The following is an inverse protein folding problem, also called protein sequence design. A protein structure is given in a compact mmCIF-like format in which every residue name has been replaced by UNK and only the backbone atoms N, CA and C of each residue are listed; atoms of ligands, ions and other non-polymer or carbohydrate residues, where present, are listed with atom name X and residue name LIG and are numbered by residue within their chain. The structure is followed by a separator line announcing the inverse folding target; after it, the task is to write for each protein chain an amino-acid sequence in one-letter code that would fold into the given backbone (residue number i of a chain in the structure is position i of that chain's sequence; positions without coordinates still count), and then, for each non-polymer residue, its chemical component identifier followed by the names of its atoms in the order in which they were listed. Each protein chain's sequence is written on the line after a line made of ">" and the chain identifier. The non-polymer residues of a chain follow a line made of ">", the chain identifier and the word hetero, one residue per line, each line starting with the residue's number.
data_IF_115920728245
#
_entry.id   IF_115920728245
#
_cell.length_a   1.000
_cell.length_b   1.000
_cell.length_c   1.000
_cell.angle_alpha   90.00
_cell.angle_beta   90.00
_cell.angle_gamma   90.00
#
_symmetry.space_group_name_H-M   'P 1'
#
loop_
_entity.id
_entity.type
_entity.pdbx_description
1 polymer ?
#
# COMPACT_ATOMS: atom_id res chain seq x y z
N UNK A 1 29.69 13.04 8.97
CA UNK A 1 29.59 11.60 8.11
C UNK A 1 28.03 12.37 8.13
N UNK A 2 28.11 12.15 6.57
CA UNK A 2 27.26 12.09 5.27
C UNK A 2 25.93 10.99 5.38
N UNK A 3 24.84 11.90 5.69
CA UNK A 3 23.99 10.72 5.58
C UNK A 3 22.36 11.39 4.67
N UNK A 4 21.94 10.15 4.11
CA UNK A 4 20.65 10.54 3.43
C UNK A 4 19.51 9.68 4.39
N UNK A 5 18.40 10.27 4.23
CA UNK A 5 17.01 10.04 4.81
C UNK A 5 16.10 9.62 3.60
N UNK A 6 15.62 8.12 4.13
CA UNK A 6 14.66 7.30 3.61
C UNK A 6 13.54 7.28 3.97
N UNK A 7 12.36 7.73 3.29
CA UNK A 7 11.18 7.60 4.21
C UNK A 7 9.71 7.36 3.08
N UNK A 8 9.09 6.37 3.59
CA UNK A 8 8.00 5.95 2.89
C UNK A 8 6.39 5.45 3.83
N UNK A 9 5.17 5.51 2.59
CA UNK A 9 4.07 5.54 3.14
C UNK A 9 3.74 3.95 3.48
N UNK A 10 3.26 3.53 4.77
CA UNK A 10 2.62 2.15 5.00
C UNK A 10 1.48 2.48 4.29
N UNK A 11 0.29 1.93 4.61
CA UNK A 11 -0.36 1.66 3.77
C UNK A 11 -1.62 1.33 4.50
N UNK A 12 -1.08 0.91 5.55
CA UNK A 12 -1.93 -0.05 7.02
C UNK A 12 -2.03 1.07 8.23
N UNK A 13 -1.10 2.48 8.46
CA UNK A 13 -1.35 2.86 8.97
C UNK A 13 -1.54 4.81 8.68
N UNK A 14 -2.69 4.63 7.72
CA UNK A 14 -3.02 6.35 7.72
C UNK A 14 -3.04 7.50 8.64
N UNK A 15 -2.80 6.95 9.72
CA UNK A 15 -3.23 8.01 11.05
C UNK A 15 -1.50 8.44 12.26
N UNK A 16 -0.83 7.70 12.01
CA UNK A 16 0.14 8.01 13.28
C UNK A 16 1.23 8.77 12.89
N UNK A 17 1.62 9.00 11.39
CA UNK A 17 2.99 9.30 10.66
C UNK A 17 3.18 9.93 9.17
N UNK A 18 2.83 11.41 9.20
CA UNK A 18 3.04 11.73 8.10
C UNK A 18 4.92 11.57 7.31
N UNK A 19 5.10 11.23 5.93
CA UNK A 19 6.04 11.90 5.31
C UNK A 19 7.08 12.91 6.66
N UNK A 20 6.45 14.25 6.58
CA UNK A 20 7.41 15.34 7.49
C UNK A 20 7.19 14.34 8.62
N UNK A 21 6.82 14.07 9.47
CA UNK A 21 6.78 13.13 10.85
C UNK A 21 7.99 12.83 10.58
N UNK A 22 8.38 11.83 10.07
CA UNK A 22 9.15 10.55 9.67
C UNK A 22 10.79 11.40 9.34
N UNK A 23 10.37 12.46 8.58
CA UNK A 23 11.83 13.41 7.79
C UNK A 23 11.88 14.16 9.12
N UNK A 24 11.32 14.92 10.20
CA UNK A 24 11.19 15.66 10.90
C UNK A 24 12.19 15.20 12.11
N UNK A 25 11.76 13.81 12.69
CA UNK A 25 12.80 13.36 13.66
C UNK A 25 13.84 12.34 12.71
N UNK A 26 13.85 12.32 11.92
CA UNK A 26 15.48 11.63 10.91
C UNK A 26 16.38 13.25 11.34
N UNK A 27 16.10 14.26 11.01
CA UNK A 27 16.55 15.50 11.17
C UNK A 27 17.22 15.90 12.14
N UNK A 28 16.17 15.65 13.40
CA UNK A 28 16.26 15.82 14.73
C UNK A 28 17.61 15.11 15.29
N UNK A 29 17.62 13.79 15.01
CA UNK A 29 18.24 12.79 14.38
C UNK A 29 20.09 12.63 14.71
N UNK A 30 19.73 13.34 12.92
CA UNK A 30 20.88 13.95 12.78
C UNK A 30 21.67 14.62 13.07
N UNK A 31 20.96 15.84 13.87
CA UNK A 31 21.70 17.03 14.45
C UNK A 31 22.23 16.48 15.47
N UNK A 32 21.73 16.02 16.39
CA UNK A 32 21.99 15.22 17.51
C UNK A 32 23.38 14.78 17.69
N UNK A 33 23.73 14.03 16.12
CA UNK A 33 24.61 13.34 16.60
C UNK A 33 25.63 13.36 15.15
N UNK A 34 25.45 14.93 15.03
CA UNK A 34 26.47 15.07 13.77
C UNK A 34 26.63 14.80 12.68
N UNK A 35 25.55 14.38 12.21
CA UNK A 35 25.09 14.04 10.52
C UNK A 35 24.71 14.91 9.61
N UNK A 36 25.26 15.19 8.78
CA UNK A 36 24.95 15.80 7.83
C UNK A 36 24.02 15.50 6.42
N UNK A 37 22.91 15.79 6.66
CA UNK A 37 21.65 15.48 5.52
C UNK A 37 22.20 15.49 3.96
N UNK A 38 22.55 14.85 3.31
CA UNK A 38 23.26 15.21 1.99
C UNK A 38 21.76 14.96 0.85
N UNK A 39 20.67 14.21 1.45
CA UNK A 39 19.99 14.05 0.34
C UNK A 39 18.60 13.43 0.96
N UNK A 40 17.75 13.25 0.09
CA UNK A 40 16.40 12.28 0.46
C UNK A 40 15.76 11.67 -0.41
N UNK A 41 15.41 10.48 -0.03
CA UNK A 41 14.57 9.48 -1.00
C UNK A 41 13.25 9.50 -0.39
N UNK A 42 12.15 9.43 -0.89
CA UNK A 42 10.84 9.30 -0.89
C UNK A 42 9.93 8.61 -1.48
N UNK A 43 9.58 7.02 -1.08
CA UNK A 43 8.48 6.51 -1.60
C UNK A 43 6.98 6.55 -0.76
N UNK A 44 6.20 7.02 -2.17
CA UNK A 44 4.94 7.59 -1.99
C UNK A 44 4.16 6.48 -2.74
N UNK A 45 3.45 5.26 -1.69
CA UNK A 45 2.55 4.13 -2.09
C UNK A 45 0.89 5.34 -3.06
N UNK A 46 1.28 5.01 -4.32
CA UNK A 46 0.33 5.32 -5.08
C UNK A 46 -0.81 4.69 -5.16
N UNK A 47 -0.96 2.99 -4.49
CA UNK A 47 -1.82 2.06 -4.57
C UNK A 47 -1.21 0.90 -3.24
N UNK A 48 -1.87 0.24 -3.39
CA UNK A 48 -1.53 -1.05 -2.07
C UNK A 48 -0.94 -2.08 -3.01
N UNK A 49 -1.21 -2.47 -4.66
CA UNK A 49 -0.29 -3.12 -5.25
C UNK A 49 0.61 -2.96 -5.82
N UNK A 50 1.14 -1.84 -5.91
CA UNK A 50 2.40 -1.79 -6.35
C UNK A 50 3.32 -1.94 -5.42
N UNK A 51 4.40 -2.70 -5.31
CA UNK A 51 5.41 -3.34 -4.54
C UNK A 51 6.90 -2.29 -5.15
N UNK A 52 6.68 -1.34 -6.02
CA UNK A 52 7.62 -0.54 -6.49
C UNK A 52 8.02 0.18 -5.65
N UNK A 53 9.33 0.30 -5.33
CA UNK A 53 9.97 1.45 -4.23
C UNK A 53 11.35 2.23 -4.82
N UNK A 54 10.95 2.90 -6.18
CA UNK A 54 11.57 3.47 -7.29
C UNK A 54 12.88 4.55 -6.69
N UNK A 55 12.46 5.32 -5.47
CA UNK A 55 13.34 6.22 -4.88
C UNK A 55 14.43 4.99 -3.83
N UNK A 56 13.62 3.90 -3.02
CA UNK A 56 14.50 3.08 -2.97
C UNK A 56 15.69 2.43 -3.27
N UNK A 57 15.37 1.98 -4.71
CA UNK A 57 16.30 1.48 -5.68
C UNK A 57 16.70 2.27 -6.18
N UNK A 58 17.32 3.88 -6.13
CA UNK A 58 17.57 4.91 -6.78
C UNK A 58 18.70 5.10 -5.45
N UNK A 59 18.61 4.85 -4.25
CA UNK A 59 19.60 5.02 -3.14
C UNK A 59 19.80 3.39 -3.11
N UNK A 60 19.73 2.41 -3.35
CA UNK A 60 20.87 1.45 -3.30
C UNK A 60 21.82 1.84 -4.50
N UNK A 61 21.20 2.34 -5.78
CA UNK A 61 21.94 2.51 -6.74
C UNK A 61 23.10 3.73 -6.55
N UNK A 62 22.73 4.41 -5.44
CA UNK A 62 24.18 5.74 -5.32
C UNK A 62 24.85 5.70 -4.41
N UNK A 63 24.42 4.44 -3.48
CA UNK A 63 25.41 4.23 -2.64
C UNK A 63 26.18 3.55 -2.76
N UNK A 64 26.73 2.92 -4.30
CA UNK A 64 27.85 2.77 -5.21
C UNK A 64 28.54 4.12 -5.36
N UNK A 65 28.03 5.22 -5.07
CA UNK A 65 28.52 6.33 -5.60
C UNK A 65 29.64 7.46 -4.09
N UNK A 66 29.61 6.71 -2.79
CA UNK A 66 30.20 6.94 -2.16
C UNK A 66 29.90 8.38 -1.65
N UNK A 67 28.61 8.74 -2.15
CA UNK A 67 28.35 10.16 -1.54
C UNK A 67 28.14 10.17 -0.22
N UNK A 68 27.55 9.25 0.11
CA UNK A 68 26.72 9.11 1.73
C UNK A 68 27.38 7.93 2.18
N UNK A 69 27.34 7.91 3.95
CA UNK A 69 27.83 6.56 4.41
C UNK A 69 27.11 6.02 5.34
N UNK A 70 25.74 6.89 5.50
CA UNK A 70 24.51 6.46 6.64
C UNK A 70 22.89 6.60 5.76
N UNK A 71 22.32 5.92 5.58
CA UNK A 71 21.04 5.62 5.34
C UNK A 71 20.64 5.50 6.64
N UNK A 72 19.78 6.74 6.80
CA UNK A 72 19.14 7.23 7.87
C UNK A 72 17.58 6.90 7.72
N UNK A 73 16.61 5.78 8.78
CA UNK A 73 15.17 5.54 8.46
C UNK A 73 14.59 6.52 9.58
N UNK A 74 13.08 6.38 9.51
CA UNK A 74 12.76 6.50 11.10
C UNK A 74 12.60 5.39 12.26
N UNK A 75 12.10 4.34 11.19
CA UNK A 75 11.95 2.98 11.87
C UNK A 75 12.77 1.76 11.06
N UNK A 76 13.24 0.66 11.33
CA UNK A 76 13.63 -0.35 10.46
C UNK A 76 12.60 -0.84 9.67
N UNK A 77 11.18 -1.20 10.00
CA UNK A 77 10.09 -1.68 9.19
C UNK A 77 9.94 -0.01 8.42
N UNK A 78 10.30 0.89 8.15
CA UNK A 78 10.71 1.89 6.91
C UNK A 78 11.26 1.11 6.25
N UNK A 79 12.69 1.00 6.57
CA UNK A 79 13.49 0.33 5.39
C UNK A 79 13.25 -0.98 4.73
N UNK A 80 12.54 -2.23 5.13
CA UNK A 80 12.45 -3.02 4.21
C UNK A 80 10.83 -3.75 4.99
N UNK A 81 10.17 -4.33 4.17
CA UNK A 81 8.79 -4.93 4.38
C UNK A 81 8.84 -6.24 5.30
N UNK A 82 9.92 -7.22 4.52
CA UNK A 82 10.37 -8.17 5.62
C UNK A 82 11.75 -8.59 5.81
N UNK A 83 12.35 -9.73 6.50
CA UNK A 83 13.63 -9.94 6.76
C UNK A 83 14.37 -10.35 5.97
N UNK A 84 14.04 -10.75 4.73
CA UNK A 84 14.82 -11.25 3.58
C UNK A 84 15.54 -10.05 2.80
N UNK A 85 14.22 -8.97 2.05
CA UNK A 85 14.82 -8.37 2.11
C UNK A 85 15.59 -7.25 2.87
N UNK A 86 15.16 -6.96 3.84
CA UNK A 86 15.98 -5.91 4.88
C UNK A 86 17.66 -6.83 4.90
N UNK A 87 17.91 -7.90 5.34
CA UNK A 87 19.46 -8.76 5.33
C UNK A 87 19.92 -8.72 4.12
N UNK A 88 19.50 -8.76 3.09
CA UNK A 88 19.75 -8.53 1.27
C UNK A 88 20.45 -6.81 0.89
N UNK A 89 19.50 -6.06 1.23
CA UNK A 89 19.78 -4.62 1.07
C UNK A 89 20.91 -4.44 2.34
N UNK A 90 20.90 -4.58 3.34
CA UNK A 90 22.16 -4.07 4.20
C UNK A 90 23.43 -5.02 3.90
N UNK A 91 23.26 -5.95 3.43
CA UNK A 91 24.57 -6.45 3.08
C UNK A 91 24.95 -5.57 1.67
N UNK A 92 24.04 -5.31 0.64
CA UNK A 92 24.92 -4.80 -0.59
C UNK A 92 25.61 -3.11 0.13
N UNK A 93 24.38 -2.51 1.01
CA UNK A 93 24.95 -1.25 1.39
C UNK A 93 25.94 -0.90 2.15
N UNK A 94 26.12 -2.31 2.63
CA UNK A 94 27.51 -2.93 3.68
C UNK A 94 28.56 -3.17 2.85
N UNK A 95 28.80 -3.75 1.81
CA UNK A 95 29.43 -3.68 0.81
C UNK A 95 29.87 -2.51 0.46
N UNK A 96 29.00 -1.86 0.27
CA UNK A 96 29.36 0.51 -0.47
C UNK A 96 29.54 0.87 0.57
N UNK A 97 30.07 0.29 1.71
CA UNK A 97 30.55 1.51 2.99
C UNK A 97 29.53 1.91 3.63
N UNK A 98 28.23 1.97 3.47
CA UNK A 98 26.99 2.78 3.78
C UNK A 98 26.40 1.59 5.05
N UNK A 99 25.95 2.47 6.29
CA UNK A 99 25.19 1.56 7.20
C UNK A 99 23.56 2.62 7.02
N UNK A 100 22.97 1.33 7.69
CA UNK A 100 21.31 1.85 8.25
C UNK A 100 21.42 1.80 9.69
N UNK A 101 20.47 3.49 9.50
CA UNK A 101 20.57 3.48 11.08
C UNK A 101 19.29 3.93 11.31
N UNK A 102 18.54 3.56 12.42
CA UNK A 102 17.14 4.14 12.63
C UNK A 102 17.02 5.11 14.23
N UNK A 103 16.20 6.00 13.82
CA UNK A 103 16.23 7.42 14.55
C UNK A 103 15.40 7.00 15.98
N UNK A 104 14.47 6.28 16.14
CA UNK A 104 13.80 5.68 16.87
C UNK A 104 14.02 4.31 17.62
N UNK A 105 14.90 3.36 17.27
CA UNK A 105 15.25 2.38 17.72
C UNK A 105 16.91 2.14 17.98
N UNK A 106 17.13 2.23 19.12
CA UNK A 106 18.72 2.89 19.34
C UNK A 106 19.64 0.89 18.88
N UNK A 107 19.71 0.68 17.88
CA UNK A 107 20.52 -0.34 18.27
C UNK A 107 21.97 -0.08 18.38
N UNK A 108 22.93 -0.99 19.33
CA UNK A 108 23.78 -1.48 19.81
C UNK A 108 24.84 -1.47 18.44
N UNK A 109 26.49 -1.70 18.10
CA UNK A 109 27.14 -2.16 16.88
C UNK A 109 27.58 -3.70 17.19
N UNK A 110 27.23 -3.65 18.55
CA UNK A 110 27.84 -5.05 19.24
C UNK A 110 27.04 -6.40 19.40
N UNK A 111 27.33 -7.36 19.33
CA UNK A 111 26.90 -8.56 18.28
C UNK A 111 25.02 -8.54 19.22
N UNK A 112 25.05 -7.92 20.37
CA UNK A 112 23.74 -7.64 21.09
C UNK A 112 22.69 -7.01 20.24
N UNK A 113 23.12 -5.52 19.21
CA UNK A 113 22.17 -4.65 18.64
C UNK A 113 22.25 -5.82 17.12
N UNK A 114 22.82 -7.03 16.76
CA UNK A 114 22.38 -7.98 16.02
C UNK A 114 21.26 -8.79 16.07
N UNK A 115 21.05 -9.33 17.84
CA UNK A 115 19.91 -9.54 18.35
C UNK A 115 18.60 -9.33 17.89
N UNK A 116 18.97 -8.13 19.06
CA UNK A 116 17.89 -6.81 18.72
C UNK A 116 17.10 -6.57 17.25
N UNK A 117 17.79 -6.14 16.53
CA UNK A 117 17.72 -5.86 15.44
C UNK A 117 16.81 -7.21 14.51
N UNK A 118 17.35 -8.17 14.69
CA UNK A 118 16.31 -9.50 14.21
C UNK A 118 15.01 -9.98 14.82
N UNK A 119 15.12 -9.54 16.19
CA UNK A 119 14.26 -9.58 17.13
C UNK A 119 12.80 -8.51 16.87
N UNK A 120 13.69 -7.22 16.61
CA UNK A 120 12.46 -6.04 16.15
C UNK A 120 11.57 -6.33 14.71
N UNK A 121 12.50 -6.37 13.67
CA UNK A 121 12.34 -7.34 11.89
C UNK A 121 11.37 -8.86 12.40
N UNK A 122 11.64 -9.61 13.29
CA UNK A 122 10.14 -10.68 13.22
C UNK A 122 9.34 -9.94 13.91
N UNK A 123 9.33 -9.28 15.06
CA UNK A 123 8.13 -8.93 15.49
C UNK A 123 7.25 -7.90 14.62
N UNK A 124 7.91 -7.03 13.76
CA UNK A 124 6.85 -6.59 12.51
C UNK A 124 6.40 -7.30 11.76
N UNK A 125 6.97 -8.25 11.34
CA UNK A 125 6.60 -9.46 10.15
C UNK A 125 5.09 -10.37 11.33
N UNK A 126 5.64 -10.42 12.33
CA UNK A 126 4.53 -11.07 13.17
C UNK A 126 3.39 -10.32 13.33
N UNK A 127 3.30 -9.21 13.56
CA UNK A 127 2.35 -8.28 13.68
C UNK A 127 1.41 -7.93 12.33
N UNK A 128 2.06 -7.79 11.39
CA UNK A 128 1.71 -7.68 9.49
C UNK A 128 0.84 -8.58 9.53
N UNK A 129 0.96 -10.09 9.26
CA UNK A 129 1.04 -11.58 9.71
C UNK A 129 -0.22 -11.60 10.38
N UNK A 130 -0.55 -11.58 11.45
CA UNK A 130 -1.64 -12.05 12.95
C UNK A 130 -2.59 -10.19 11.92
N UNK A 131 -2.29 -9.10 11.95
CA UNK A 131 -2.92 -8.37 11.56
C UNK A 131 -4.14 -8.92 9.87
N UNK A 132 -3.36 -9.38 9.78
CA UNK A 132 -3.79 -9.99 8.24
C UNK A 132 -5.11 -11.24 8.33
N UNK A 133 -4.75 -11.86 9.41
CA UNK A 133 -5.12 -12.97 9.69
C UNK A 133 -7.02 -12.33 10.40
N UNK A 134 -6.64 -11.48 11.01
CA UNK A 134 -7.69 -10.48 11.90
C UNK A 134 -8.74 -10.04 10.99
N UNK A 135 -8.01 -9.62 9.69
CA UNK A 135 -8.62 -9.07 9.21
C UNK A 135 -9.42 -9.96 8.03
N UNK A 136 -8.58 -10.49 7.77
CA UNK A 136 -9.40 -12.54 6.51
C UNK A 136 -10.52 -12.56 7.61
N UNK A 137 -10.18 -13.08 9.09
CA UNK A 137 -11.62 -13.47 10.13
C UNK A 137 -12.84 -12.69 10.21
N UNK A 138 -12.19 -11.20 10.19
CA UNK A 138 -13.34 -10.07 9.87
C UNK A 138 -14.28 -10.07 8.59
N UNK A 139 -13.56 -10.07 7.61
CA UNK A 139 -13.95 -10.15 6.28
C UNK A 139 -14.89 -11.41 6.22
N UNK A 140 -14.40 -12.54 6.48
CA UNK A 140 -15.34 -13.94 6.66
C UNK A 140 -16.40 -13.78 7.47
N UNK A 141 -16.44 -13.00 8.41
CA UNK A 141 -17.66 -13.17 9.58
C UNK A 141 -18.92 -11.95 8.60
N UNK A 142 -17.95 -10.76 8.29
CA UNK A 142 -19.36 -9.95 7.51
C UNK A 142 -19.89 -10.89 6.28
N UNK A 143 -18.82 -11.54 5.92
CA UNK A 143 -19.80 -12.21 4.38
C UNK A 143 -20.56 -13.04 4.98
N UNK A 144 -20.64 -14.04 5.70
CA UNK A 144 -21.82 -15.23 6.63
C UNK A 144 -22.82 -14.21 7.03
N UNK A 145 -22.55 -12.82 7.33
CA UNK A 145 -23.90 -12.25 7.83
C UNK A 145 -24.26 -11.65 6.70
N UNK A 146 -23.99 -11.74 5.46
CA UNK A 146 -24.49 -10.43 4.06
C UNK A 146 -23.86 -9.02 4.32
N UNK A 147 -23.06 -8.85 5.33
CA UNK A 147 -22.49 -7.67 5.15
C UNK A 147 -21.78 -7.67 3.98
N UNK A 148 -21.81 -6.07 3.74
CA UNK A 148 -20.57 -5.81 2.69
C UNK A 148 -19.01 -5.35 3.47
N UNK A 149 -17.98 -6.00 2.59
CA UNK A 149 -16.77 -5.81 3.58
C UNK A 149 -16.19 -4.48 2.73
N UNK A 150 -16.72 -3.73 1.98
CA UNK A 150 -16.37 -2.62 1.31
C UNK A 150 -15.98 -3.12 -0.37
N UNK A 151 -15.60 -2.36 -0.93
CA UNK A 151 -14.93 -2.24 -2.49
C UNK A 151 -16.24 -1.35 -3.02
N UNK A 152 -16.51 -1.45 -4.15
CA UNK A 152 -17.54 -0.95 -5.35
C UNK A 152 -18.88 -1.93 -5.03
N UNK A 153 -19.97 -0.78 -5.08
CA UNK A 153 -21.35 -0.79 -5.13
C UNK A 153 -21.23 -1.62 -6.71
N UNK A 154 -21.66 -2.91 -6.93
CA UNK A 154 -22.25 -3.34 -8.38
C UNK A 154 -23.19 -2.73 -9.24
N UNK A 155 -23.20 -2.41 -10.20
CA UNK A 155 -24.41 -1.59 -10.82
C UNK A 155 -25.64 -2.97 -10.77
N UNK A 156 -26.54 -2.29 -10.11
CA UNK A 156 -28.10 -3.02 -9.94
C UNK A 156 -28.17 -2.59 -8.38
N UNK A 157 -27.07 -1.99 -7.61
CA UNK A 157 -27.43 -2.20 -6.25
C UNK A 157 -27.07 -1.27 -5.22
N UNK A 158 -27.66 -1.13 -4.38
CA UNK A 158 -27.58 0.37 -3.17
C UNK A 158 -26.82 -0.23 -1.67
N UNK A 159 -25.90 0.86 -1.30
CA UNK A 159 -25.54 0.38 -0.31
C UNK A 159 -25.92 0.77 0.94
N UNK A 160 -27.10 -0.08 2.14
CA UNK A 160 -27.51 0.62 2.76
C UNK A 160 -26.17 0.35 3.85
N UNK A 161 -26.30 1.51 4.31
CA UNK A 161 -24.81 2.52 5.44
C UNK A 161 -25.39 1.45 7.02
N UNK A 162 -26.64 1.63 7.12
CA UNK A 162 -27.23 1.34 8.47
C UNK A 162 -26.96 -0.03 8.71
N UNK A 163 -27.16 -0.92 7.87
CA UNK A 163 -27.45 -2.35 7.75
C UNK A 163 -25.96 -2.97 7.06
N UNK A 164 -25.38 -2.18 6.56
CA UNK A 164 -23.97 -2.41 5.83
C UNK A 164 -24.31 -3.61 4.69
N UNK A 165 -25.47 -3.43 4.07
CA UNK A 165 -26.26 -4.69 2.76
C UNK A 165 -26.06 -4.18 1.96
N UNK A 166 -25.78 -5.07 0.82
CA UNK A 166 -26.49 -4.44 -0.80
C UNK A 166 -27.56 -4.96 -0.73
N UNK A 167 -28.58 -3.76 -1.38
CA UNK A 167 -29.96 -3.44 -1.33
C UNK A 167 -30.16 -3.54 -3.04
N UNK A 168 -31.27 -4.15 -3.53
CA UNK A 168 -31.52 -3.75 -4.66
C UNK A 168 -31.73 -2.22 -5.41
N UNK A 169 -31.18 -1.62 -6.21
CA UNK A 169 -31.50 -0.93 -6.85
C UNK A 169 -32.41 -0.62 -7.90
N UNK A 170 -33.78 0.05 -7.18
CA UNK A 170 -35.02 -0.23 -7.74
C UNK A 170 -34.63 0.63 -9.66
N UNK A 171 -33.46 1.28 -9.53
CA UNK A 171 -33.62 2.65 -11.06
C UNK A 171 -32.52 1.83 -12.34
N UNK A 172 -31.57 1.00 -11.36
CA UNK A 172 -30.50 0.53 -11.79
C UNK A 172 -30.76 -1.02 -12.25
N UNK A 173 -31.02 -1.95 -11.34
CA UNK A 173 -31.04 -3.20 -11.56
C UNK A 173 -31.95 -3.91 -12.65
N UNK A 174 -33.12 -3.04 -13.33
CA UNK A 174 -33.69 -3.69 -14.49
C UNK A 174 -32.47 -3.53 -16.07
N UNK A 175 -31.75 -2.92 -15.67
CA UNK A 175 -30.65 -2.57 -16.84
C UNK A 175 -29.95 -3.84 -16.90
N UNK A 176 -29.36 -4.08 -15.45
CA UNK A 176 -28.89 -5.18 -15.30
C UNK A 176 -29.58 -6.73 -16.09
N UNK A 177 -30.66 -6.84 -15.57
CA UNK A 177 -31.54 -8.06 -16.03
C UNK A 177 -31.62 -7.35 -17.74
N UNK A 178 -31.76 -6.87 -17.92
CA UNK A 178 -31.89 -6.49 -19.80
C UNK A 178 -30.51 -6.94 -20.06
N UNK A 179 -29.15 -6.47 -19.56
CA UNK A 179 -28.11 -7.02 -20.73
C UNK A 179 -27.86 -8.09 -19.82
N UNK A 180 -28.02 -8.76 -19.22
CA UNK A 180 -27.95 -10.81 -19.04
C UNK A 180 -28.89 -11.13 -19.81
N UNK A 181 -30.23 -11.26 -20.32
CA UNK A 181 -31.16 -11.38 -21.30
C UNK A 181 -30.47 -11.07 -22.47
N UNK A 182 -30.11 -9.97 -22.94
CA UNK A 182 -29.46 -9.38 -24.35
C UNK A 182 -28.46 -10.69 -24.64
N UNK A 183 -27.29 -10.75 -23.17
CA UNK A 183 -26.20 -11.35 -23.68
C UNK A 183 -26.80 -13.10 -23.83
N UNK A 184 -27.71 -13.60 -23.06
CA UNK A 184 -28.27 -15.39 -22.87
C UNK A 184 -29.18 -15.24 -24.12
N UNK A 185 -29.42 -14.03 -24.97
CA UNK A 185 -29.84 -14.18 -26.29
C UNK A 185 -28.92 -13.92 -27.69
N UNK A 186 -28.08 -14.06 -27.07
CA UNK A 186 -26.30 -14.17 -28.01
C UNK A 186 -26.41 -12.75 -28.55
N UNK A 187 -26.29 -12.02 -28.26
CA UNK A 187 -25.80 -10.89 -28.52
C UNK A 187 -24.30 -10.35 -27.69
N UNK A 188 -23.45 -9.78 -29.21
CA UNK A 188 -22.06 -9.41 -28.52
C UNK A 188 -22.12 -8.59 -27.26
N UNK A 189 -21.06 -8.11 -26.31
CA UNK A 189 -21.16 -7.56 -25.49
C UNK A 189 -21.30 -5.62 -26.26
N UNK A 190 -20.43 -6.41 -26.82
CA UNK A 190 -20.14 -4.32 -27.97
C UNK A 190 -21.51 -4.45 -28.35
N UNK A 191 -22.18 -4.79 -29.16
CA UNK A 191 -23.35 -4.41 -29.56
C UNK A 191 -24.54 -3.83 -28.00
N UNK A 192 -24.77 -4.61 -26.83
CA UNK A 192 -24.83 -4.27 -25.60
C UNK A 192 -24.49 -3.17 -25.24
N UNK A 193 -23.54 -2.79 -25.31
CA UNK A 193 -22.87 -1.20 -25.16
C UNK A 193 -23.32 -0.34 -25.98
N UNK A 194 -23.51 -0.54 -27.29
CA UNK A 194 -23.70 0.17 -28.24
C UNK A 194 -24.78 0.85 -28.08
N UNK A 195 -26.24 -0.14 -27.89
CA UNK A 195 -27.01 0.36 -27.36
C UNK A 195 -27.42 0.69 -26.32
N UNK A 196 -26.97 0.27 -25.04
CA UNK A 196 -27.06 1.48 -24.18
C UNK A 196 -26.66 3.23 -23.86
N UNK A 197 -25.07 3.33 -24.88
CA UNK A 197 -24.82 4.25 -24.86
C UNK A 197 -25.83 4.91 -25.75
N UNK A 198 -26.50 4.46 -27.29
CA UNK A 198 -27.18 5.02 -28.05
C UNK A 198 -28.57 5.96 -26.89
N UNK A 199 -28.97 4.77 -25.83
CA UNK A 199 -30.02 5.30 -24.95
C UNK A 199 -29.48 6.24 -23.84
N UNK A 200 -28.33 6.94 -23.84
CA UNK A 200 -27.82 7.62 -22.90
C UNK A 200 -27.16 7.26 -21.99
N UNK A 201 -27.82 5.82 -21.59
CA UNK A 201 -27.33 5.85 -20.01
C UNK A 201 -25.95 5.51 -19.77
N UNK A 202 -25.61 5.93 -18.28
CA UNK A 202 -24.01 6.06 -17.39
C UNK A 202 -24.27 5.63 -16.59
N UNK A 203 -22.74 4.88 -16.54
CA UNK A 203 -22.39 4.67 -14.65
C UNK A 203 -22.19 5.57 -14.02
N UNK A 204 -22.43 5.51 -12.73
CA UNK A 204 -22.15 6.69 -11.37
C UNK A 204 -20.61 7.33 -11.65
N UNK A 205 -19.88 6.15 -12.38
CA UNK A 205 -18.26 6.36 -12.41
C UNK A 205 -17.82 7.15 -13.04
N UNK A 206 -18.14 7.12 -14.28
CA UNK A 206 -17.80 7.45 -15.72
C UNK A 206 -19.19 8.40 -16.10
N UNK A 207 -19.02 10.05 -16.65
CA UNK A 207 -19.47 10.82 -16.77
C UNK A 207 -19.93 10.11 -18.63
N UNK A 208 -19.31 9.60 -19.19
CA UNK A 208 -18.60 9.14 -20.90
C UNK A 208 -19.49 7.76 -21.34
N UNK A 209 -19.16 6.74 -20.71
CA UNK A 209 -19.55 5.22 -21.11
C UNK A 209 -20.29 4.43 -20.10
N UNK A 210 -21.30 3.75 -20.30
CA UNK A 210 -20.73 2.03 -19.34
C UNK A 210 -20.26 1.26 -19.58
N UNK A 211 -19.17 1.05 -18.70
CA UNK A 211 -18.36 -0.08 -18.80
C UNK A 211 -19.49 -1.49 -18.23
N UNK A 212 -19.68 -2.46 -19.16
CA UNK A 212 -20.51 -3.71 -19.03
C UNK A 212 -19.23 -4.27 -18.20
N UNK A 213 -17.74 -4.51 -18.70
CA UNK A 213 -16.79 -5.10 -18.22
C UNK A 213 -16.83 -5.44 -16.38
N UNK A 214 -17.47 -4.64 -15.79
CA UNK A 214 -17.10 -4.87 -14.81
C UNK A 214 -18.59 -5.36 -14.30
N UNK A 215 -20.05 -5.76 -15.04
CA UNK A 215 -20.88 -6.67 -14.48
C UNK A 215 -21.25 -7.73 -14.95
N UNK A 216 -19.84 -8.25 -15.78
CA UNK A 216 -19.76 -9.90 -16.09
C UNK A 216 -18.68 -10.58 -15.60
N UNK A 217 -17.47 -9.62 -14.21
CA UNK A 217 -17.10 -10.48 -13.83
C UNK A 217 -17.48 -10.23 -12.54
#
# INVERSE_FOLDING_TARGET
>A
MNAVIYARYSSDSQREESIEGQLRECREYAERNNMTIVGTYIDRALSAKTADRPEFQHMIKDSAKELFEIVLVWKLDRFSRDRYDSAHYKHILKKNGVKVISAKEHISEGPEGIILEAMLEGYAEFYSAELSEKIHRGQKENALKGKNNGGGVPLGYLLDKKAQKLVIDPVTAPLVVEIFEKYADGKSVRSIVEDFNTRGLKTKKDSRSISIVSALC
#
